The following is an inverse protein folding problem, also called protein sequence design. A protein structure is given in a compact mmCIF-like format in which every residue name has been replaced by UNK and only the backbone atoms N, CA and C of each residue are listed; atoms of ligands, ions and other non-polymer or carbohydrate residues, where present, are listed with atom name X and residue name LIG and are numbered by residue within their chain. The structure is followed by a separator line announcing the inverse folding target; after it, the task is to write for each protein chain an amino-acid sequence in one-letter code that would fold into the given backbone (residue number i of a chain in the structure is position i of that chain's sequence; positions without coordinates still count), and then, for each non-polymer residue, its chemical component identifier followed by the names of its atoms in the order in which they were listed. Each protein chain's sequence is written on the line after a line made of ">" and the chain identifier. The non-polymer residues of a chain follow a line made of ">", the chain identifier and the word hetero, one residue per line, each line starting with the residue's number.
data_IF_370119533773
#
_entry.id   IF_370119533773
#
_cell.length_a   1.000
_cell.length_b   1.000
_cell.length_c   1.000
_cell.angle_alpha   90.00
_cell.angle_beta   90.00
_cell.angle_gamma   90.00
#
_symmetry.space_group_name_H-M   'P 1'
#
loop_
_entity.id
_entity.type
_entity.pdbx_description
1 polymer ?
#
# COMPACT_ATOMS: atom_id res chain seq x y z
N UNK A 1 29.69 47.77 -6.50
CA UNK A 1 28.85 46.92 -7.93
C UNK A 1 28.58 45.95 -7.26
N UNK A 2 27.05 45.70 -7.30
CA UNK A 2 26.57 44.46 -6.72
C UNK A 2 25.91 43.21 -7.61
N UNK A 3 27.11 42.06 -7.32
CA UNK A 3 26.45 40.74 -8.15
C UNK A 3 25.20 40.29 -7.29
N UNK A 4 23.79 40.19 -8.31
CA UNK A 4 23.09 39.13 -7.92
C UNK A 4 23.08 37.96 -8.51
N UNK A 5 23.12 37.01 -7.71
CA UNK A 5 23.44 35.68 -8.21
C UNK A 5 22.46 35.78 -8.08
N UNK A 6 21.72 34.96 -9.51
CA UNK A 6 20.20 34.71 -9.74
C UNK A 6 19.59 33.37 -9.31
N UNK A 7 19.42 33.42 -7.73
CA UNK A 7 18.99 31.85 -8.03
C UNK A 7 18.27 31.49 -8.73
N UNK A 8 18.75 30.26 -9.03
CA UNK A 8 17.66 29.30 -9.83
C UNK A 8 16.30 28.51 -9.18
N UNK A 9 15.53 28.86 -9.66
CA UNK A 9 13.56 28.48 -9.00
C UNK A 9 13.95 27.22 -9.31
N UNK A 10 13.38 26.30 -8.39
CA UNK A 10 14.36 25.10 -8.05
C UNK A 10 12.94 24.72 -9.45
N UNK A 11 13.90 23.81 -10.42
CA UNK A 11 12.61 22.85 -11.17
C UNK A 11 11.77 22.44 -10.75
N UNK A 12 10.81 22.90 -11.20
CA UNK A 12 9.40 22.39 -11.04
C UNK A 12 9.07 20.57 -10.50
N UNK A 13 9.05 19.89 -9.67
CA UNK A 13 9.07 18.33 -10.06
C UNK A 13 7.93 18.13 -10.98
N UNK A 14 8.68 17.37 -12.04
CA UNK A 14 7.38 16.30 -12.89
C UNK A 14 6.49 15.45 -12.21
N UNK A 15 5.23 15.98 -12.58
CA UNK A 15 3.96 15.04 -12.57
C UNK A 15 3.73 13.91 -12.57
N UNK A 16 4.88 13.19 -14.19
CA UNK A 16 5.10 12.06 -14.33
C UNK A 16 5.73 11.01 -13.75
N UNK A 17 5.40 9.46 -14.09
CA UNK A 17 5.72 8.10 -13.06
C UNK A 17 7.28 8.37 -13.45
N UNK A 18 7.97 8.28 -12.11
CA UNK A 18 9.06 7.65 -12.67
C UNK A 18 10.02 6.60 -12.43
N UNK A 19 10.59 6.19 -12.78
CA UNK A 19 11.45 4.50 -12.68
C UNK A 19 10.86 4.08 -11.54
N UNK A 20 11.01 4.45 -10.27
CA UNK A 20 10.98 3.66 -9.13
C UNK A 20 9.50 3.87 -9.02
N UNK A 21 8.53 4.22 -9.45
CA UNK A 21 6.74 4.24 -9.22
C UNK A 21 6.49 3.69 -10.16
N UNK A 22 6.89 3.22 -11.11
CA UNK A 22 6.97 1.62 -12.58
C UNK A 22 7.61 0.29 -11.83
N UNK A 23 8.29 0.63 -11.31
CA UNK A 23 8.88 -0.57 -10.30
C UNK A 23 8.01 -0.95 -9.45
N UNK A 24 7.53 -0.09 -8.88
CA UNK A 24 6.29 -0.35 -7.80
C UNK A 24 4.65 -0.39 -7.94
N UNK A 25 4.43 -0.64 -9.47
CA UNK A 25 3.49 -0.77 -9.70
C UNK A 25 3.55 -2.11 -9.93
N UNK A 26 4.47 -2.12 -10.41
CA UNK A 26 4.74 -3.99 -11.60
C UNK A 26 5.15 -4.76 -9.93
N UNK A 27 5.95 -4.75 -9.02
CA UNK A 27 5.91 -4.96 -7.76
C UNK A 27 4.50 -5.21 -7.42
N UNK A 28 3.56 -4.46 -7.16
CA UNK A 28 2.37 -4.33 -6.26
C UNK A 28 1.19 -5.57 -7.41
N UNK A 29 1.21 -5.27 -8.84
CA UNK A 29 1.23 -6.25 -9.43
C UNK A 29 0.99 -7.66 -9.34
N UNK A 30 2.44 -7.76 -9.48
CA UNK A 30 3.02 -9.17 -9.39
C UNK A 30 2.60 -9.77 -7.77
N UNK A 31 2.54 -8.88 -6.81
CA UNK A 31 2.38 -9.14 -5.42
C UNK A 31 0.77 -9.57 -5.47
N UNK A 32 -0.38 -9.05 -5.90
CA UNK A 32 -1.76 -9.10 -6.48
C UNK A 32 -1.90 -10.71 -7.16
N UNK A 33 -1.14 -10.58 -7.60
CA UNK A 33 -1.06 -11.78 -8.86
C UNK A 33 -0.95 -12.94 -7.45
N UNK A 34 -0.24 -13.01 -7.34
CA UNK A 34 0.73 -14.28 -6.37
C UNK A 34 -0.42 -14.13 -4.83
N UNK A 35 -1.23 -13.45 -4.55
CA UNK A 35 -1.82 -13.48 -3.31
C UNK A 35 -3.26 -14.10 -4.14
N UNK A 36 -3.67 -13.98 -5.34
CA UNK A 36 -4.41 -14.62 -6.08
C UNK A 36 -4.70 -15.66 -6.22
N UNK A 37 -3.37 -16.22 -6.32
CA UNK A 37 -3.05 -17.65 -7.08
C UNK A 37 -3.24 -18.65 -5.92
N UNK A 38 -2.18 -17.60 -4.27
CA UNK A 38 -2.43 -18.42 -3.05
C UNK A 38 -3.73 -18.41 -2.75
N UNK A 39 -4.69 -18.02 -2.63
CA UNK A 39 -6.28 -17.79 -2.31
C UNK A 39 -6.84 -18.94 -2.88
N UNK A 40 -6.97 -19.13 -4.70
CA UNK A 40 -7.43 -19.92 -5.15
C UNK A 40 -7.07 -21.81 -4.90
N UNK A 41 -5.45 -21.49 -4.47
CA UNK A 41 -5.00 -22.89 -3.82
C UNK A 41 -5.40 -23.16 -2.87
N UNK A 42 -5.74 -22.06 -2.37
CA UNK A 42 -6.46 -22.50 -0.38
C UNK A 42 -7.69 -22.81 -0.47
N UNK A 43 -8.51 -23.01 -1.64
CA UNK A 43 -10.50 -22.89 -1.46
C UNK A 43 -10.36 -23.52 -0.30
N UNK A 44 -10.33 -24.90 -0.33
CA UNK A 44 -10.44 -26.29 0.14
C UNK A 44 -10.38 -25.81 1.99
N UNK A 45 -10.13 -24.13 2.13
CA UNK A 45 -10.12 -23.95 3.72
C UNK A 45 -11.21 -22.59 3.81
N UNK A 46 -11.21 -22.27 2.92
CA UNK A 46 -11.60 -20.84 3.06
C UNK A 46 -12.97 -20.68 4.23
N UNK A 47 -13.80 -21.95 4.70
CA UNK A 47 -14.81 -22.04 5.38
C UNK A 47 -13.85 -21.59 6.94
N UNK A 48 -12.87 -22.01 7.26
CA UNK A 48 -11.64 -22.04 8.16
C UNK A 48 -11.65 -20.50 9.00
N UNK A 49 -11.77 -19.59 7.84
CA UNK A 49 -11.01 -18.56 7.91
C UNK A 49 -12.30 -17.50 9.09
N UNK A 50 -11.56 -16.68 10.08
CA UNK A 50 -12.42 -15.72 10.41
C UNK A 50 -13.20 -14.76 9.29
N UNK A 51 -14.15 -13.89 9.97
CA UNK A 51 -14.46 -12.96 9.11
C UNK A 51 -13.79 -12.03 8.71
N UNK A 52 -13.04 -11.39 9.63
CA UNK A 52 -12.08 -10.24 10.44
C UNK A 52 -10.40 -10.42 8.96
N UNK A 53 -10.35 -11.78 8.79
CA UNK A 53 -9.18 -12.21 7.98
C UNK A 53 -9.86 -11.81 6.66
N UNK A 54 -11.07 -11.95 5.96
CA UNK A 54 -11.74 -11.81 4.83
C UNK A 54 -11.80 -10.48 4.47
N UNK A 55 -12.32 -10.14 5.72
CA UNK A 55 -12.12 -8.03 5.45
C UNK A 55 -10.66 -7.74 5.47
N UNK A 56 -9.74 -8.28 6.09
CA UNK A 56 -8.46 -7.52 6.00
C UNK A 56 -7.83 -8.05 4.29
N UNK A 57 -7.99 -8.92 3.67
CA UNK A 57 -7.82 -9.59 2.89
C UNK A 57 -8.20 -8.62 1.55
N UNK A 58 -9.55 -8.67 1.46
CA UNK A 58 -10.85 -7.79 0.66
C UNK A 58 -10.06 -6.63 1.02
N UNK A 59 -9.78 -5.70 1.75
CA UNK A 59 -9.11 -4.46 1.81
C UNK A 59 -7.84 -4.29 1.20
N UNK A 60 -7.04 -5.28 1.19
CA UNK A 60 -5.68 -5.43 1.20
C UNK A 60 -5.75 -5.46 -0.70
N UNK A 61 -6.23 -6.18 -1.14
CA UNK A 61 -6.71 -6.51 -2.25
C UNK A 61 -7.33 -5.70 -3.28
N UNK A 62 -7.89 -4.78 -2.69
CA UNK A 62 -8.54 -3.11 -3.09
C UNK A 62 -7.32 -2.03 -3.48
N UNK A 63 -6.88 -2.11 -2.31
CA UNK A 63 -5.25 -1.64 -2.45
C UNK A 63 -4.04 -2.00 -2.94
N UNK A 64 -4.07 -2.90 -3.52
CA UNK A 64 -2.67 -3.64 -4.32
C UNK A 64 -3.49 -3.53 -5.74
N UNK A 65 -4.86 -3.48 -6.23
CA UNK A 65 -5.60 -3.58 -7.26
C UNK A 65 -5.04 -1.69 -8.05
N UNK A 66 -5.67 -1.19 -7.00
CA UNK A 66 -5.48 0.20 -7.13
C UNK A 66 -4.07 0.55 -7.82
N UNK A 67 -3.32 0.42 -6.69
CA UNK A 67 -2.41 1.09 -6.85
C UNK A 67 -1.64 1.06 -8.33
N UNK A 68 -1.13 0.06 -9.02
CA UNK A 68 -0.63 0.39 -10.20
C UNK A 68 -1.48 1.74 -11.33
N UNK A 69 -2.97 1.66 -10.81
CA UNK A 69 -3.78 2.34 -11.81
C UNK A 69 -3.45 4.00 -11.17
N UNK A 70 -3.22 4.43 -9.56
CA UNK A 70 -3.02 5.20 -9.31
C UNK A 70 -1.37 6.06 -9.50
N UNK A 71 -0.43 5.45 -9.42
CA UNK A 71 1.03 5.08 -9.81
C UNK A 71 1.21 5.88 -11.70
N UNK A 72 0.55 4.99 -12.37
CA UNK A 72 0.85 5.09 -13.94
C UNK A 72 -0.37 6.27 -14.44
N UNK A 73 -0.67 6.02 -13.96
CA UNK A 73 -2.06 7.55 -14.11
C UNK A 73 -1.54 8.89 -14.51
N UNK A 74 -2.20 9.89 -15.15
CA UNK A 74 -1.69 11.08 -15.27
C UNK A 74 -2.51 11.61 -13.59
N UNK A 75 -1.85 12.32 -13.19
CA UNK A 75 -2.06 12.80 -11.62
C UNK A 75 -2.92 14.20 -11.55
N UNK A 76 -3.31 14.25 -10.27
CA UNK A 76 -4.19 15.73 -10.23
C UNK A 76 -5.62 16.05 -11.19
N UNK A 77 -6.04 14.91 -11.64
CA UNK A 77 -7.44 15.18 -12.42
C UNK A 77 -8.35 14.00 -11.26
N UNK A 78 -9.69 14.49 -11.49
CA UNK A 78 -10.97 13.95 -10.64
C UNK A 78 -11.05 12.63 -10.59
N UNK A 79 -10.38 11.73 -11.78
CA UNK A 79 -10.24 9.98 -11.49
C UNK A 79 -9.25 10.07 -10.96
N UNK A 80 -7.50 10.40 -10.90
CA UNK A 80 -7.00 10.48 -9.42
C UNK A 80 -7.42 10.31 -8.31
N UNK A 81 -7.99 11.40 -7.74
CA UNK A 81 -8.42 11.83 -6.41
C UNK A 81 -9.75 10.84 -6.20
N UNK A 82 -10.81 10.56 -6.94
CA UNK A 82 -11.59 9.13 -6.53
C UNK A 82 -10.77 8.27 -6.14
N UNK A 83 -9.84 7.55 -6.97
CA UNK A 83 -9.12 6.47 -6.62
C UNK A 83 -8.32 6.60 -6.06
N UNK A 84 -7.74 8.04 -5.42
CA UNK A 84 -6.58 7.97 -4.67
C UNK A 84 -7.76 8.00 -3.45
N UNK A 85 -8.87 8.23 -3.08
CA UNK A 85 -9.91 7.95 -1.72
C UNK A 85 -10.08 7.06 -1.29
N UNK A 86 -10.58 5.92 -2.50
CA UNK A 86 -10.96 4.61 -2.25
C UNK A 86 -9.44 3.53 -1.87
N UNK A 87 -8.37 4.17 -2.19
CA UNK A 87 -7.34 3.62 -1.91
C UNK A 87 -6.54 3.69 -0.43
N UNK A 88 -6.99 4.91 0.16
CA UNK A 88 -6.94 5.75 0.83
C UNK A 88 -7.44 5.33 2.20
N UNK A 89 -8.87 4.91 2.17
CA UNK A 89 -9.69 4.33 2.69
C UNK A 89 -9.51 3.03 3.04
N UNK A 90 -9.42 1.83 2.09
CA UNK A 90 -8.41 0.70 1.63
C UNK A 90 -7.76 0.37 2.56
N UNK A 91 -6.08 1.09 2.34
CA UNK A 91 -4.99 1.36 3.18
C UNK A 91 -5.40 1.43 4.47
N UNK A 92 -6.20 2.29 5.21
CA UNK A 92 -6.47 2.60 6.27
C UNK A 92 -7.46 1.28 7.18
N UNK A 93 -8.44 0.85 6.41
CA UNK A 93 -9.03 -0.32 6.93
C UNK A 93 -7.89 -1.55 7.03
N UNK A 94 -6.94 -1.83 5.90
CA UNK A 94 -6.34 -2.85 5.91
C UNK A 94 -5.69 -2.97 7.33
N UNK A 95 -4.71 -1.26 7.92
CA UNK A 95 -4.19 -1.34 8.87
C UNK A 95 -4.89 -1.23 9.88
N UNK A 96 -6.03 -0.85 10.13
CA UNK A 96 -6.95 -1.02 11.22
C UNK A 96 -7.07 -2.90 11.62
N UNK A 97 -7.93 -3.24 10.57
CA UNK A 97 -8.01 -5.05 10.42
C UNK A 97 -7.00 -5.46 10.76
N UNK A 98 -5.66 -5.23 10.16
CA UNK A 98 -4.60 -5.85 10.93
C UNK A 98 -4.01 -6.44 12.46
N UNK A 99 -4.60 -5.11 13.30
CA UNK A 99 -4.74 -4.98 14.71
C UNK A 99 -5.42 -6.20 15.31
N UNK A 100 -6.43 -6.99 14.53
CA UNK A 100 -7.48 -7.84 14.83
C UNK A 100 -7.30 -8.95 14.51
N UNK A 101 -6.22 -9.34 13.53
CA UNK A 101 -5.65 -10.60 12.45
C UNK A 101 -4.31 -11.31 13.45
N UNK A 102 -4.83 -11.74 14.37
CA UNK A 102 -3.49 -12.21 15.42
C UNK A 102 -3.44 -13.25 15.63
N UNK A 103 -3.66 -14.20 14.39
CA UNK A 103 -3.63 -15.62 14.24
C UNK A 103 -2.44 -16.60 13.90
N UNK A 104 -1.01 -15.20 13.37
CA UNK A 104 0.29 -16.30 13.23
C UNK A 104 1.08 -15.97 13.64
N UNK A 105 0.84 -15.17 15.28
CA UNK A 105 2.03 -15.06 16.39
C UNK A 105 1.54 -15.63 17.79
N UNK A 106 1.26 -17.12 17.66
CA UNK A 106 0.10 -17.02 19.07
C UNK A 106 0.04 -15.93 19.70
N UNK A 107 -1.19 -15.09 19.17
CA UNK A 107 -1.97 -13.92 19.53
C UNK A 107 -1.32 -12.72 19.73
N UNK A 108 -0.02 -12.65 19.52
CA UNK A 108 1.11 -11.82 19.88
C UNK A 108 1.21 -10.82 18.69
N UNK A 109 1.47 -9.46 19.35
CA UNK A 109 2.10 -8.42 18.25
C UNK A 109 2.91 -8.79 17.41
N UNK A 110 3.28 -9.11 15.83
CA UNK A 110 4.61 -8.97 15.38
C UNK A 110 4.88 -7.68 14.59
N UNK A 111 6.46 -7.35 14.28
CA UNK A 111 6.78 -6.51 13.54
C UNK A 111 5.88 -6.10 12.81
N UNK A 112 4.72 -6.49 12.00
CA UNK A 112 3.85 -5.92 10.34
C UNK A 112 2.73 -5.25 11.48
N UNK A 113 2.74 -5.17 12.39
CA UNK A 113 1.66 -4.25 13.64
C UNK A 113 2.32 -3.00 13.58
N UNK A 114 3.50 -3.10 13.81
CA UNK A 114 4.68 -1.78 13.49
C UNK A 114 4.22 -1.08 12.16
N UNK A 115 3.91 -1.82 11.15
CA UNK A 115 3.86 -1.18 9.68
C UNK A 115 2.47 -0.48 9.93
N UNK A 116 1.36 -1.44 10.34
CA UNK A 116 0.04 -0.80 10.62
C UNK A 116 -0.25 0.28 11.52
N UNK A 117 0.89 0.25 12.51
CA UNK A 117 1.12 1.72 13.23
C UNK A 117 1.19 2.61 12.55
N UNK A 118 2.14 2.46 11.83
CA UNK A 118 2.56 3.65 11.07
C UNK A 118 1.81 4.13 10.10
N UNK A 119 1.10 2.98 9.04
CA UNK A 119 -0.36 3.49 7.96
C UNK A 119 -1.22 4.21 8.89
N UNK A 120 -1.83 3.91 10.06
CA UNK A 120 -2.76 4.18 10.61
C UNK A 120 -2.30 5.92 10.68
N UNK A 121 -0.86 6.34 11.37
CA UNK A 121 -0.52 7.34 11.39
C UNK A 121 -0.32 8.35 10.18
N UNK A 122 0.40 7.76 9.08
CA UNK A 122 1.12 8.24 8.11
C UNK A 122 -0.34 8.90 6.84
N UNK A 123 -1.70 7.83 6.90
CA UNK A 123 -2.71 7.77 6.15
C UNK A 123 -3.58 9.50 6.27
N UNK A 124 -3.28 10.25 7.20
CA UNK A 124 -4.20 11.18 7.75
C UNK A 124 -3.47 12.29 7.35
N UNK A 125 -1.88 12.22 7.26
CA UNK A 125 -1.02 13.00 6.63
C UNK A 125 -0.89 13.22 4.94
N UNK A 126 -0.90 11.88 4.39
CA UNK A 126 -1.45 11.69 3.10
C UNK A 126 -2.69 12.65 2.90
N UNK A 127 -3.33 11.99 3.36
CA UNK A 127 -4.69 13.25 2.75
C UNK A 127 -5.06 14.44 3.17
N UNK A 128 -3.86 15.20 4.17
CA UNK A 128 -3.90 16.47 4.63
C UNK A 128 -2.85 17.22 3.58
N UNK A 129 -1.73 16.39 2.80
CA UNK A 129 -0.69 16.74 1.86
C UNK A 129 -1.41 16.62 0.70
N UNK A 130 -2.28 16.01 0.40
CA UNK A 130 -3.40 15.88 -0.96
C UNK A 130 -4.56 17.36 -0.64
N UNK A 131 -5.05 17.80 0.20
CA UNK A 131 -5.42 18.62 0.59
C UNK A 131 -4.68 20.20 -0.05
N UNK A 132 -3.94 20.10 1.16
CA UNK A 132 -3.06 21.49 1.32
C UNK A 132 -1.99 21.59 -0.33
N UNK A 133 -2.27 20.73 -1.35
CA UNK A 133 -1.27 21.16 -2.77
C UNK A 133 0.13 20.50 -2.32
N UNK A 134 0.58 19.98 -1.15
CA UNK A 134 1.87 19.69 -1.29
C UNK A 134 2.41 18.03 -1.87
N UNK A 135 2.23 18.26 -2.63
CA UNK A 135 2.79 16.95 -4.04
C UNK A 135 3.88 16.50 -3.58
N UNK A 136 4.75 17.09 -3.08
CA UNK A 136 6.00 16.45 -2.98
C UNK A 136 6.15 15.66 -1.38
N UNK A 137 5.25 16.00 -0.57
CA UNK A 137 5.44 15.46 0.76
C UNK A 137 3.90 13.98 0.19
N UNK A 138 2.87 14.66 -0.34
CA UNK A 138 2.13 13.35 -0.49
C UNK A 138 2.37 12.19 -1.29
N UNK A 139 3.82 12.47 -2.38
CA UNK A 139 4.59 11.36 -3.14
C UNK A 139 4.92 10.50 -2.57
N UNK A 140 5.87 11.40 -1.66
CA UNK A 140 6.94 10.42 -0.30
C UNK A 140 5.94 9.90 0.43
N UNK A 141 4.89 9.89 1.07
CA UNK A 141 3.88 9.23 1.62
C UNK A 141 3.04 7.74 0.76
N UNK A 142 2.67 8.13 -0.02
CA UNK A 142 2.28 6.86 -0.99
C UNK A 142 3.48 6.30 -1.46
N UNK A 143 4.57 6.96 -1.69
CA UNK A 143 6.03 5.72 -1.90
C UNK A 143 5.89 4.82 -0.75
N UNK A 144 6.26 5.46 0.36
CA UNK A 144 6.07 4.72 1.99
C UNK A 144 5.21 4.01 1.97
N UNK A 145 3.97 4.31 1.79
CA UNK A 145 2.83 3.23 2.34
C UNK A 145 3.17 2.05 1.26
N UNK A 146 3.49 2.35 0.05
CA UNK A 146 3.42 1.27 -0.96
C UNK A 146 4.44 -0.10 -1.19
N UNK A 147 5.45 1.03 -0.62
CA UNK A 147 6.89 0.05 -0.24
C UNK A 147 6.76 -0.38 1.10
N UNK A 148 6.32 -0.08 2.00
CA UNK A 148 6.42 -0.63 3.08
C UNK A 148 5.69 -1.70 3.86
N UNK A 149 4.19 -0.65 3.58
CA UNK A 149 2.42 -1.25 4.06
C UNK A 149 1.95 -2.22 2.79
N UNK A 150 2.12 -1.80 1.70
CA UNK A 150 2.47 -3.21 0.97
C UNK A 150 2.95 -3.88 0.50
N UNK A 151 4.49 -3.68 0.02
CA UNK A 151 5.25 -4.34 -0.83
C UNK A 151 6.27 -4.98 0.62
N UNK A 152 6.66 -4.67 1.51
CA UNK A 152 7.49 -5.16 2.40
C UNK A 152 6.47 -6.00 3.26
N UNK A 153 5.23 -5.69 3.52
CA UNK A 153 4.54 -6.17 4.82
C UNK A 153 3.68 -7.45 4.20
N UNK A 154 3.20 -7.79 2.93
CA UNK A 154 2.62 -8.51 1.59
C UNK A 154 4.27 -9.38 1.45
N UNK A 155 5.36 -9.06 1.14
CA UNK A 155 6.42 -10.34 1.24
C UNK A 155 6.41 -10.85 2.91
N UNK A 156 6.41 -10.53 3.33
CA UNK A 156 6.43 -10.97 5.23
C UNK A 156 5.31 -11.82 5.49
N UNK A 157 4.05 -11.67 4.60
CA UNK A 157 3.17 -12.73 4.72
C UNK A 157 2.68 -13.93 3.78
N UNK A 158 4.20 -14.11 3.15
CA UNK A 158 4.48 -15.28 2.59
C UNK A 158 5.25 -16.39 3.08
N UNK A 159 6.64 -15.76 3.35
CA UNK A 159 7.37 -16.76 4.25
C UNK A 159 6.95 -17.39 5.75
N UNK A 160 7.74 -18.45 6.56
CA UNK A 160 7.67 -18.61 8.11
C UNK A 160 6.39 -19.48 7.86
N UNK A 161 6.60 -20.42 6.97
CA UNK A 161 4.79 -21.21 7.13
C UNK A 161 3.68 -20.33 7.38
N UNK A 162 3.64 -19.20 7.43
CA UNK A 162 2.28 -18.33 7.44
C UNK A 162 1.12 -18.85 6.22
N UNK A 163 -0.15 -18.30 6.69
CA UNK A 163 -1.13 -19.43 5.77
C UNK A 163 -1.23 -19.26 4.32
N UNK A 164 -1.13 -18.05 3.88
CA UNK A 164 -1.11 -17.71 2.70
C UNK A 164 0.19 -18.65 1.74
N UNK A 165 1.36 -18.40 2.68
CA UNK A 165 2.76 -19.29 1.98
C UNK A 165 2.20 -20.82 2.08
N UNK A 166 1.78 -21.38 3.03
CA UNK A 166 1.49 -22.28 3.00
C UNK A 166 0.12 -23.11 1.98
N UNK A 167 -0.54 -21.92 1.70
CA UNK A 167 -1.33 -22.41 0.54
C UNK A 167 -0.88 -22.04 -1.04
N UNK A 168 -0.04 -21.23 -1.05
CA UNK A 168 1.09 -20.77 -2.33
C UNK A 168 2.16 -22.45 -2.96
N UNK A 169 2.81 -22.82 -1.58
CA UNK A 169 3.79 -23.55 -1.96
C UNK A 169 2.93 -24.98 -1.91
N UNK A 170 1.78 -25.40 -0.58
CA UNK A 170 1.75 -26.62 -1.15
C UNK A 170 1.09 -27.03 -2.70
#
# INVERSE_FOLDING_TARGET
>A
MATLAGQARPAARSLAPDTYERFLAFAALALFATILVALAKGSAQWDRLPPMVWGHLLTVLVALALTPVILLRPRGNATHRLLGRVWVAAMFLTAVLSFFVRSSNHGNFSIIHLISAYVVLVTPLLWWSARTHQIAAHRRHVRGMVTGALLIAGFFTLPFGRMLGRWLFA
#
